data_IF_240652165696
#
_entry.id   IF_240652165696
#
_cell.length_a   1.000
_cell.length_b   1.000
_cell.length_c   1.000
_cell.angle_alpha   90.00
_cell.angle_beta   90.00
_cell.angle_gamma   90.00
#
_symmetry.space_group_name_H-M   'P 1'
#
loop_
_entity.id
_entity.type
_entity.pdbx_description
1 polymer ?
#
# COMPACT_ATOMS: atom_id res chain seq x y z
N UNK A 1 8.33 20.78 -27.88
CA UNK A 1 8.31 19.20 -28.17
C UNK A 1 7.84 18.27 -27.10
N UNK A 2 6.49 18.56 -26.28
CA UNK A 2 6.31 17.76 -25.69
C UNK A 2 5.14 16.02 -26.22
N UNK A 3 6.11 15.72 -26.62
CA UNK A 3 5.50 14.57 -27.43
C UNK A 3 5.82 13.22 -26.04
N UNK A 4 4.85 12.87 -25.50
CA UNK A 4 4.37 11.78 -24.43
C UNK A 4 5.87 10.84 -24.32
N UNK A 5 7.11 11.04 -24.32
CA UNK A 5 7.80 10.26 -23.97
C UNK A 5 8.27 9.26 -22.91
N UNK A 6 6.97 9.08 -22.41
CA UNK A 6 6.85 8.25 -21.29
C UNK A 6 7.09 6.21 -21.41
N UNK A 7 6.79 6.05 -22.74
CA UNK A 7 7.24 4.88 -23.17
C UNK A 7 8.50 4.63 -23.10
N UNK A 8 9.29 5.81 -23.73
CA UNK A 8 10.74 5.64 -23.76
C UNK A 8 11.59 5.68 -22.09
N UNK A 9 11.23 5.61 -21.20
CA UNK A 9 11.69 6.31 -20.06
C UNK A 9 11.05 4.92 -19.40
N UNK A 10 10.42 4.64 -19.40
CA UNK A 10 9.70 3.06 -18.93
C UNK A 10 10.65 1.91 -19.09
N UNK A 11 10.70 0.99 -17.98
CA UNK A 11 11.19 -0.13 -18.43
C UNK A 11 10.34 -1.20 -19.20
N UNK A 12 10.60 -1.73 -19.92
CA UNK A 12 9.60 -2.55 -20.76
C UNK A 12 9.12 -3.57 -19.56
N UNK A 13 9.57 -4.56 -18.55
CA UNK A 13 8.90 -4.86 -17.70
C UNK A 13 7.51 -4.14 -16.99
N UNK A 14 8.10 -3.22 -16.69
CA UNK A 14 6.56 -2.39 -15.97
C UNK A 14 5.59 -2.52 -17.20
N UNK A 15 5.61 -2.28 -17.87
CA UNK A 15 4.51 -1.69 -19.34
C UNK A 15 4.26 -3.55 -19.38
N UNK A 16 5.14 -4.40 -19.27
CA UNK A 16 4.65 -6.20 -19.39
C UNK A 16 3.86 -6.52 -18.02
N UNK A 17 4.23 -6.38 -16.87
CA UNK A 17 3.41 -6.93 -15.79
C UNK A 17 2.61 -5.94 -15.22
N UNK A 18 2.85 -4.70 -15.24
CA UNK A 18 2.20 -3.96 -14.59
C UNK A 18 0.96 -2.85 -15.66
N UNK A 19 1.22 -3.01 -16.54
CA UNK A 19 -0.06 -2.02 -17.35
C UNK A 19 0.08 -1.06 -17.70
N UNK A 20 0.35 -0.90 -19.26
CA UNK A 20 0.78 0.96 -19.53
C UNK A 20 -0.28 1.75 -18.71
N UNK A 21 -1.21 1.83 -18.62
CA UNK A 21 -2.56 3.05 -17.94
C UNK A 21 -1.78 3.42 -16.36
N UNK A 22 -1.42 1.93 -15.32
CA UNK A 22 -1.13 2.19 -14.03
C UNK A 22 -0.14 2.84 -14.07
N UNK A 23 0.95 2.48 -15.45
CA UNK A 23 2.33 2.85 -14.90
C UNK A 23 2.28 4.46 -15.78
N UNK A 24 1.38 5.07 -15.94
CA UNK A 24 0.81 6.34 -16.91
C UNK A 24 0.65 7.19 -15.62
N UNK A 25 -0.44 6.52 -14.56
CA UNK A 25 -0.74 7.44 -13.54
C UNK A 25 0.59 7.90 -12.61
N UNK A 26 1.17 6.80 -12.17
CA UNK A 26 2.28 6.59 -11.60
C UNK A 26 3.70 7.72 -12.06
N UNK A 27 3.41 7.47 -13.53
CA UNK A 27 4.12 8.71 -14.29
C UNK A 27 3.87 9.91 -13.88
N UNK A 28 2.64 10.01 -14.17
CA UNK A 28 1.78 11.64 -13.72
C UNK A 28 1.76 11.87 -12.33
N UNK A 29 2.04 11.18 -11.20
CA UNK A 29 2.29 11.53 -9.93
C UNK A 29 3.58 11.65 -9.58
N UNK A 30 4.34 11.29 -10.39
CA UNK A 30 5.70 11.76 -10.22
C UNK A 30 6.23 13.08 -10.39
N UNK A 31 5.30 13.54 -12.49
CA UNK A 31 5.71 14.27 -12.22
C UNK A 31 5.47 15.70 -11.85
N UNK A 32 4.02 15.71 -11.40
CA UNK A 32 3.69 16.52 -9.95
C UNK A 32 4.53 16.54 -8.87
N UNK A 33 4.98 15.56 -8.13
CA UNK A 33 5.35 15.77 -7.39
C UNK A 33 6.60 16.66 -7.36
N UNK A 34 7.37 16.25 -8.69
CA UNK A 34 8.61 16.96 -9.20
C UNK A 34 8.35 18.18 -9.64
N UNK A 35 7.47 18.64 -9.45
CA UNK A 35 7.10 20.44 -9.61
C UNK A 35 8.23 21.20 -9.53
N UNK A 36 8.80 21.87 -9.94
CA UNK A 36 9.38 23.17 -9.52
C UNK A 36 8.84 24.46 -8.67
N UNK A 37 7.34 24.17 -8.72
CA UNK A 37 6.72 25.38 -8.20
C UNK A 37 5.97 24.16 -6.97
N UNK A 38 6.61 24.79 -5.37
CA UNK A 38 5.97 23.88 -4.27
C UNK A 38 4.89 23.89 -4.37
N UNK A 39 3.66 24.66 -4.96
CA UNK A 39 2.32 24.40 -4.65
C UNK A 39 1.81 24.39 -5.65
N UNK A 40 2.41 23.58 -6.77
CA UNK A 40 1.34 22.88 -7.43
C UNK A 40 2.18 21.07 -7.26
N UNK A 41 3.02 21.10 -6.16
CA UNK A 41 3.23 19.49 -5.51
C UNK A 41 1.86 19.26 -4.57
N UNK A 42 1.71 17.77 -4.75
CA UNK A 42 0.59 17.29 -4.23
C UNK A 42 0.84 17.55 -2.60
N UNK A 43 0.21 16.74 -1.83
CA UNK A 43 -0.31 16.79 -0.61
C UNK A 43 0.17 15.09 -0.46
N UNK A 44 1.14 14.63 0.52
CA UNK A 44 1.53 12.68 0.94
C UNK A 44 0.12 12.24 0.83
N UNK A 45 -1.21 12.99 1.19
CA UNK A 45 -2.50 12.34 1.74
C UNK A 45 -2.94 11.84 0.47
N UNK A 46 -2.75 12.96 -0.55
CA UNK A 46 -3.16 13.25 -2.21
C UNK A 46 -2.43 12.45 -3.00
N UNK A 47 -1.08 11.88 -2.78
CA UNK A 47 -0.15 10.63 -2.80
C UNK A 47 -0.71 9.39 -3.00
N UNK A 48 -0.64 9.23 -1.50
CA UNK A 48 -1.44 8.02 -1.10
C UNK A 48 -3.12 7.33 -1.52
N UNK A 49 -3.47 8.26 -1.05
CA UNK A 49 -5.00 7.64 -2.35
C UNK A 49 -5.14 7.93 -3.57
N UNK A 50 -3.73 8.56 -4.55
CA UNK A 50 -3.63 7.65 -5.93
C UNK A 50 -2.84 6.80 -5.81
N UNK A 51 -2.20 6.22 -5.09
CA UNK A 51 -1.10 5.35 -5.16
C UNK A 51 -1.89 4.16 -4.74
N UNK A 52 -3.56 4.07 -3.63
CA UNK A 52 -3.91 3.04 -3.80
C UNK A 52 -5.07 2.90 -4.40
N UNK A 53 -5.63 3.92 -5.23
CA UNK A 53 -6.67 3.66 -6.09
C UNK A 53 -5.67 3.05 -7.55
N UNK A 54 -4.91 2.89 -7.60
CA UNK A 54 -3.72 2.30 -8.93
C UNK A 54 -3.61 0.80 -8.00
N UNK A 55 -3.58 0.38 -7.10
CA UNK A 55 -3.26 -0.80 -6.07
C UNK A 55 -4.87 -1.25 -6.02
N UNK A 56 -5.81 -0.98 -6.02
CA UNK A 56 -6.88 -1.41 -6.23
C UNK A 56 -7.34 -1.61 -7.21
N UNK A 57 -7.20 -1.35 -8.11
CA UNK A 57 -7.46 -1.50 -9.34
C UNK A 57 -7.63 -3.29 -9.81
N UNK A 58 -6.24 -3.92 -9.30
CA UNK A 58 -5.76 -4.86 -9.62
C UNK A 58 -6.57 -5.82 -8.24
N UNK A 59 -6.92 -5.25 -7.82
CA UNK A 59 -7.82 -6.17 -6.38
C UNK A 59 -9.02 -6.52 -7.06
N UNK A 60 -9.63 -5.76 -7.71
CA UNK A 60 -10.92 -5.45 -8.32
C UNK A 60 -11.14 -6.78 -9.12
N UNK A 61 -9.96 -6.67 -10.03
CA UNK A 61 -10.09 -7.88 -11.30
C UNK A 61 -10.28 -9.53 -10.55
N UNK A 62 -9.14 -10.07 -9.75
CA UNK A 62 -8.95 -11.00 -8.75
C UNK A 62 -10.22 -11.50 -8.15
N UNK A 63 -10.89 -10.60 -7.47
CA UNK A 63 -11.88 -11.04 -6.72
C UNK A 63 -13.40 -11.01 -7.13
N UNK A 64 -13.09 -10.92 -8.65
CA UNK A 64 -14.45 -11.10 -9.64
C UNK A 64 -13.95 -12.78 -10.13
N UNK A 65 -12.80 -12.81 -10.00
CA UNK A 65 -12.40 -14.73 -10.50
C UNK A 65 -12.71 -15.13 -9.82
N UNK A 66 -12.33 -14.75 -8.35
CA UNK A 66 -13.27 -15.71 -7.01
C UNK A 66 -14.38 -15.76 -6.72
N UNK A 67 -15.89 -14.91 -7.45
CA UNK A 67 -16.72 -15.65 -7.27
C UNK A 67 -17.35 -15.98 -8.02
N UNK A 68 -17.05 -16.71 -9.11
CA UNK A 68 -17.06 -17.80 -10.21
C UNK A 68 -16.72 -19.34 -9.70
N UNK A 69 -15.89 -19.38 -8.79
CA UNK A 69 -15.42 -20.48 -8.36
C UNK A 69 -15.45 -21.00 -7.11
N UNK A 70 -16.28 -20.35 -6.06
CA UNK A 70 -16.63 -20.74 -4.76
C UNK A 70 -18.44 -20.46 -4.66
N UNK A 71 -19.00 -21.90 -5.02
CA UNK A 71 -19.06 -22.50 -3.86
C UNK A 71 -18.40 -23.26 -3.13
N UNK A 72 -18.67 -23.46 -1.98
CA UNK A 72 -17.85 -23.63 -0.91
C UNK A 72 -16.37 -23.13 -0.71
N UNK A 73 -15.80 -22.52 0.48
CA UNK A 73 -16.07 -22.83 2.27
C UNK A 73 -16.02 -20.94 2.69
N UNK A 74 -16.30 -21.37 4.13
CA UNK A 74 -16.96 -20.36 4.97
C UNK A 74 -16.26 -19.60 5.21
N UNK A 75 -16.65 -17.97 5.62
CA UNK A 75 -16.46 -17.04 5.99
C UNK A 75 -15.65 -16.80 7.24
N UNK A 76 -14.39 -15.92 7.64
CA UNK A 76 -14.06 -15.40 9.16
C UNK A 76 -13.64 -14.26 8.90
N UNK A 77 -14.54 -13.33 9.24
CA UNK A 77 -14.09 -11.11 8.95
C UNK A 77 -13.07 -10.90 9.77
N UNK A 78 -12.22 -10.22 9.65
CA UNK A 78 -11.37 -9.55 10.61
C UNK A 78 -12.64 -8.28 10.80
N UNK A 79 -12.60 -8.22 12.39
CA UNK A 79 -13.69 -7.36 13.03
C UNK A 79 -12.42 -6.31 13.35
N UNK A 80 -13.13 -4.68 12.97
CA UNK A 80 -12.74 -3.65 13.47
C UNK A 80 -12.45 -3.75 14.77
N UNK A 81 -11.62 -3.22 16.20
CA UNK A 81 -12.22 -2.66 17.30
C UNK A 81 -12.20 -1.07 17.40
N UNK A 82 -12.83 -0.88 17.59
CA UNK A 82 -13.09 1.05 18.63
C UNK A 82 -13.63 0.31 19.37
N UNK A 83 -13.02 1.20 20.66
CA UNK A 83 -13.66 0.98 21.73
C UNK A 83 -12.35 0.99 22.72
N UNK A 84 -12.05 2.18 23.31
CA UNK A 84 -10.97 1.81 24.67
C UNK A 84 -11.01 1.31 25.77
N UNK A 85 -10.02 0.53 26.14
CA UNK A 85 -9.41 0.54 27.73
C UNK A 85 -8.08 0.70 27.94
N UNK A 86 -7.66 1.65 27.96
CA UNK A 86 -6.15 1.21 28.32
C UNK A 86 -5.89 0.59 29.08
N UNK A 87 -4.95 -0.48 29.16
CA UNK A 87 -3.98 -0.79 29.91
C UNK A 87 -2.36 -1.28 28.79
N UNK A 88 -1.63 -0.63 29.73
CA UNK A 88 -0.47 -0.95 29.86
C UNK A 88 0.81 -2.35 29.06
N UNK A 89 0.21 -2.54 28.07
CA UNK A 89 1.21 -4.04 27.66
C UNK A 89 2.25 -4.05 27.42
N UNK A 90 3.39 -3.78 28.39
CA UNK A 90 4.72 -4.17 29.15
C UNK A 90 4.74 -4.05 30.60
N UNK A 91 4.56 -5.00 30.94
CA UNK A 91 5.39 -5.15 32.70
C UNK A 91 6.68 -5.84 32.70
N UNK A 92 7.66 -5.00 32.49
CA UNK A 92 9.02 -4.85 32.54
C UNK A 92 9.76 -5.90 34.01
N UNK A 93 8.64 -5.71 34.63
CA UNK A 93 8.66 -6.33 35.94
C UNK A 93 9.41 -8.06 35.70
N UNK A 94 8.57 -8.71 34.75
CA UNK A 94 9.19 -10.19 34.84
C UNK A 94 10.39 -10.48 34.04
N UNK A 95 10.72 -9.69 32.79
CA UNK A 95 11.98 -9.38 32.32
C UNK A 95 13.17 -9.29 33.35
N UNK A 96 13.11 -8.75 34.04
CA UNK A 96 14.06 -8.21 35.00
C UNK A 96 14.43 -9.54 36.27
N UNK A 97 13.22 -9.95 36.80
CA UNK A 97 13.33 -11.80 37.91
C UNK A 97 14.61 -12.54 36.50
N UNK A 98 13.93 -12.71 35.33
CA UNK A 98 14.50 -14.22 34.35
C UNK A 98 16.04 -13.67 34.31
N UNK A 99 16.25 -12.31 34.56
CA UNK A 99 17.83 -11.71 34.35
C UNK A 99 19.01 -11.99 35.20
N UNK A 100 18.21 -12.24 36.37
CA UNK A 100 18.73 -12.80 37.74
C UNK A 100 19.41 -14.17 38.24
N UNK A 101 18.66 -14.83 37.60
CA UNK A 101 18.55 -16.67 37.57
C UNK A 101 20.15 -16.93 36.59
N UNK A 102 20.83 -16.15 35.72
CA UNK A 102 21.94 -16.70 35.29
C UNK A 102 23.15 -16.72 36.51
N UNK A 103 23.79 -17.81 36.54
CA UNK A 103 24.61 -17.97 37.38
C UNK A 103 26.21 -17.32 37.00
N UNK A 104 27.11 -16.34 37.08
CA UNK A 104 28.14 -16.16 36.62
C UNK A 104 28.89 -17.56 36.97
#
# INVERSE_FOLDING_TARGET
>A
MSGNRLSDILDTQIIHEGGVEDAEVVARLAQACLSLKGEERPTMRQVETTLEDVHNSKVKLSSQITRVNQSAMKDQPWMGNKGGEGTRLYSLEKEIIQSSEIPR
#
